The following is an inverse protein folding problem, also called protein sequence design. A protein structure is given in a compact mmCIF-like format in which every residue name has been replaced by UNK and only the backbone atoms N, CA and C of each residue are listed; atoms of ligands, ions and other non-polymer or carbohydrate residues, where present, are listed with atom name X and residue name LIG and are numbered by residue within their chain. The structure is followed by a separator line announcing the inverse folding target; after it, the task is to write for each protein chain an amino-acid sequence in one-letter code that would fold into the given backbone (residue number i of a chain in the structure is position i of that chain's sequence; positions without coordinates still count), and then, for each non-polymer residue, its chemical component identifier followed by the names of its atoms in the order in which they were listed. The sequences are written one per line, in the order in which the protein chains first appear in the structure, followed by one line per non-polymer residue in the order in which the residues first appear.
data_IF_128272932633
#
_entry.id   IF_128272932633
#
_cell.length_a   1.000
_cell.length_b   1.000
_cell.length_c   1.000
_cell.angle_alpha   90.00
_cell.angle_beta   90.00
_cell.angle_gamma   90.00
#
_symmetry.space_group_name_H-M   'P 1'
#
loop_
_entity.id
_entity.type
_entity.pdbx_description
1 polymer ?
#
# COMPACT_ATOMS: atom_id res chain seq x y z
N UNK A 1 15.90 15.85 18.24
CA UNK A 1 16.37 14.84 16.88
C UNK A 1 17.59 13.93 17.64
N UNK A 2 16.70 12.69 16.70
CA UNK A 2 17.68 11.60 16.94
C UNK A 2 18.72 11.88 16.18
N UNK A 3 20.00 11.46 16.68
CA UNK A 3 21.50 11.66 15.90
C UNK A 3 21.34 10.64 14.77
N UNK A 4 21.79 10.91 13.19
CA UNK A 4 21.56 9.57 12.24
C UNK A 4 22.58 8.68 13.26
N UNK A 5 22.60 7.27 12.78
CA UNK A 5 23.27 6.23 13.78
C UNK A 5 24.25 6.14 12.76
N UNK A 6 25.32 5.55 13.49
CA UNK A 6 26.77 5.84 12.83
C UNK A 6 26.67 4.72 11.63
N UNK A 7 27.87 5.10 10.82
CA UNK A 7 28.27 3.82 9.46
C UNK A 7 28.47 2.59 9.62
N UNK A 8 27.40 2.00 9.99
CA UNK A 8 27.82 -0.21 10.38
C UNK A 8 26.67 -0.01 11.26
N UNK A 9 25.40 0.28 12.07
CA UNK A 9 24.51 0.08 12.76
C UNK A 9 23.33 -0.33 11.89
N UNK A 10 23.04 -1.55 12.10
CA UNK A 10 21.46 -1.82 11.76
C UNK A 10 20.30 -1.36 11.80
N UNK A 11 19.40 -0.47 11.50
CA UNK A 11 18.49 0.96 11.88
C UNK A 11 17.75 -0.06 12.03
N UNK A 12 16.83 -1.36 11.65
CA UNK A 12 15.86 -2.11 12.05
C UNK A 12 16.20 -2.91 13.17
N UNK A 13 15.19 -2.62 14.66
CA UNK A 13 15.05 -3.63 15.53
C UNK A 13 14.36 -5.06 14.76
N UNK A 14 15.04 -6.54 14.71
CA UNK A 14 14.72 -7.31 14.15
C UNK A 14 14.72 -7.44 12.98
N UNK A 15 13.92 -8.46 12.13
CA UNK A 15 13.97 -9.06 10.85
C UNK A 15 12.95 -8.29 9.56
N UNK A 16 13.72 -7.77 8.25
CA UNK A 16 12.36 -7.16 7.64
C UNK A 16 12.01 -8.05 6.43
N UNK A 17 11.19 -8.31 5.93
CA UNK A 17 10.31 -9.07 4.95
C UNK A 17 10.18 -7.70 3.95
N UNK A 18 10.72 -7.52 3.07
CA UNK A 18 10.10 -6.92 1.61
C UNK A 18 9.19 -7.24 0.58
N UNK A 19 8.19 -6.76 0.35
CA UNK A 19 7.42 -7.57 -0.44
C UNK A 19 7.36 -6.92 -1.37
N UNK A 20 7.47 -7.37 -2.57
CA UNK A 20 7.16 -6.60 -4.12
C UNK A 20 6.26 -7.38 -5.08
N UNK A 21 5.39 -6.74 -5.13
CA UNK A 21 3.94 -7.41 -6.16
C UNK A 21 4.71 -6.95 -7.54
N UNK A 22 4.22 -8.13 -8.44
CA UNK A 22 4.91 -7.36 -9.96
C UNK A 22 3.82 -8.44 -10.83
N UNK A 23 3.39 -7.42 -11.84
CA UNK A 23 2.73 -8.27 -13.01
C UNK A 23 2.98 -7.47 -14.44
N UNK A 24 4.35 -8.47 -14.89
CA UNK A 24 4.87 -7.98 -16.08
C UNK A 24 5.34 -7.00 -16.14
N UNK A 25 6.47 -7.38 -14.94
CA UNK A 25 7.64 -6.52 -14.79
C UNK A 25 9.31 -7.07 -15.14
N UNK A 26 9.19 -7.93 -16.17
CA UNK A 26 10.64 -8.63 -16.65
C UNK A 26 11.67 -7.94 -16.32
N UNK A 27 11.52 -6.39 -17.29
CA UNK A 27 12.58 -5.49 -17.40
C UNK A 27 12.79 -4.49 -16.52
N UNK A 28 11.96 -4.52 -15.26
CA UNK A 28 12.58 -3.79 -14.04
C UNK A 28 12.81 -4.86 -12.95
N UNK A 29 12.34 -6.50 -12.62
CA UNK A 29 12.20 -7.03 -11.15
C UNK A 29 13.57 -7.40 -10.79
N UNK A 30 14.66 -7.13 -11.75
CA UNK A 30 15.62 -7.89 -11.92
C UNK A 30 16.53 -6.66 -10.84
N UNK A 31 16.45 -5.57 -11.75
CA UNK A 31 17.34 -4.54 -11.03
C UNK A 31 16.39 -3.89 -9.72
N UNK A 32 16.21 -4.16 -9.29
CA UNK A 32 14.44 -3.61 -8.00
C UNK A 32 15.39 -4.96 -6.86
N UNK A 33 15.28 -6.03 -7.28
CA UNK A 33 15.97 -7.07 -6.51
C UNK A 33 17.39 -7.01 -6.16
N UNK A 34 18.11 -7.08 -6.78
CA UNK A 34 19.64 -6.89 -6.94
C UNK A 34 19.72 -5.76 -6.12
N UNK A 35 19.15 -4.59 -6.11
CA UNK A 35 19.04 -3.11 -5.33
C UNK A 35 19.03 -3.40 -4.05
N UNK A 36 18.04 -4.22 -3.61
CA UNK A 36 17.50 -4.71 -2.05
C UNK A 36 18.40 -5.48 -1.43
N UNK A 37 18.48 -6.26 -2.33
CA UNK A 37 19.84 -7.20 -1.95
C UNK A 37 21.46 -6.68 -1.63
N UNK A 38 21.32 -5.36 -1.97
CA UNK A 38 22.91 -4.47 -1.76
C UNK A 38 22.39 -3.42 -0.91
N UNK A 39 21.18 -3.16 -0.82
CA UNK A 39 20.78 -2.04 0.57
C UNK A 39 20.46 -2.34 1.96
N UNK A 40 19.42 -3.68 1.83
CA UNK A 40 18.95 -4.15 2.96
C UNK A 40 19.96 -5.08 4.14
N UNK A 41 21.22 -5.82 4.18
CA UNK A 41 21.97 -6.02 4.93
C UNK A 41 22.52 -4.51 5.49
N UNK A 42 22.60 -3.62 5.11
CA UNK A 42 22.84 -2.13 5.81
C UNK A 42 21.61 -1.98 7.16
N UNK A 43 20.56 -2.38 6.78
CA UNK A 43 19.61 -1.81 7.41
C UNK A 43 18.53 -3.10 8.27
N UNK A 44 18.97 -4.31 7.86
CA UNK A 44 18.22 -5.61 8.68
C UNK A 44 19.52 -6.55 8.70
N UNK A 45 19.74 -7.05 10.03
CA UNK A 45 20.66 -8.85 10.55
C UNK A 45 19.84 -9.51 9.29
N UNK A 46 18.56 -9.72 9.76
CA UNK A 46 18.32 -10.56 8.41
C UNK A 46 17.05 -10.41 8.01
N UNK A 47 16.92 -10.63 6.97
CA UNK A 47 15.89 -9.92 5.90
C UNK A 47 15.56 -11.18 4.53
N UNK A 48 14.29 -11.23 4.17
CA UNK A 48 13.72 -11.63 3.05
C UNK A 48 13.34 -10.90 1.89
N UNK A 49 13.27 -11.32 0.83
CA UNK A 49 12.87 -10.79 -0.29
C UNK A 49 11.57 -11.36 -0.80
N UNK A 50 10.14 -11.10 -0.88
CA UNK A 50 9.10 -12.11 -1.36
C UNK A 50 8.34 -11.00 -2.34
N UNK A 51 8.81 -11.63 -4.13
CA UNK A 51 8.11 -10.75 -4.68
C UNK A 51 7.03 -12.01 -5.14
N UNK A 52 6.01 -11.41 -5.51
CA UNK A 52 4.62 -11.62 -5.63
C UNK A 52 4.38 -11.27 -7.13
N UNK A 53 4.68 -12.78 -8.07
CA UNK A 53 4.14 -12.54 -9.48
C UNK A 53 2.46 -12.87 -9.47
N UNK A 54 1.80 -11.79 -9.86
CA UNK A 54 0.61 -11.86 -9.96
C UNK A 54 0.26 -12.01 -11.83
N UNK A 55 0.32 -13.43 -11.77
CA UNK A 55 0.30 -14.25 -13.44
C UNK A 55 0.87 -13.25 -14.48
N UNK A 56 1.80 -12.91 -14.19
CA UNK A 56 2.49 -12.14 -15.87
C UNK A 56 2.47 -13.20 -16.69
N UNK A 57 2.45 -12.71 -17.68
CA UNK A 57 2.39 -13.37 -19.18
C UNK A 57 4.05 -13.66 -19.87
N UNK A 58 4.87 -12.24 -19.14
CA UNK A 58 6.12 -11.74 -19.51
C UNK A 58 7.19 -12.70 -19.05
N UNK A 59 8.96 -12.78 -18.97
CA UNK A 59 9.31 -13.37 -18.16
C UNK A 59 9.57 -12.94 -16.63
N UNK A 60 8.54 -12.35 -16.30
CA UNK A 60 8.67 -11.67 -14.59
C UNK A 60 9.19 -13.21 -13.21
N UNK A 61 8.27 -13.98 -14.00
CA UNK A 61 8.59 -15.54 -12.86
C UNK A 61 9.56 -15.87 -13.07
N UNK A 62 10.16 -15.91 -14.09
CA UNK A 62 11.42 -17.10 -14.72
C UNK A 62 12.54 -16.11 -14.51
N UNK A 63 12.56 -14.39 -14.08
CA UNK A 63 13.66 -13.87 -13.70
C UNK A 63 13.77 -14.31 -12.20
N UNK A 64 13.00 -13.95 -11.65
CA UNK A 64 12.53 -14.37 -10.30
C UNK A 64 13.07 -15.86 -9.70
N UNK A 65 12.49 -16.51 -9.79
CA UNK A 65 13.50 -17.63 -9.98
C UNK A 65 14.74 -17.76 -10.04
N UNK A 66 15.23 -17.66 -11.17
CA UNK A 66 16.77 -17.54 -11.11
C UNK A 66 17.15 -16.82 -10.05
N UNK A 67 16.84 -15.64 -10.04
CA UNK A 67 16.92 -14.78 -8.68
C UNK A 67 17.46 -15.56 -7.03
N UNK A 68 16.07 -16.25 -6.88
CA UNK A 68 15.23 -16.75 -5.88
C UNK A 68 16.64 -18.69 -5.83
N UNK A 69 16.83 -19.24 -6.88
CA UNK A 69 18.15 -20.15 -7.17
C UNK A 69 19.57 -19.33 -6.69
N UNK A 70 19.90 -18.50 -6.78
CA UNK A 70 21.04 -17.82 -7.01
C UNK A 70 21.13 -17.17 -5.13
N UNK A 71 19.87 -16.54 -4.71
CA UNK A 71 19.81 -16.16 -3.37
C UNK A 71 18.96 -16.83 -2.69
N UNK A 72 19.05 -17.48 -1.21
CA UNK A 72 17.79 -18.03 -0.92
C UNK A 72 17.30 -17.28 0.20
N UNK A 73 17.43 -15.67 0.03
CA UNK A 73 16.84 -15.03 1.16
C UNK A 73 15.51 -14.48 -0.27
N UNK A 74 15.74 -14.39 -1.44
CA UNK A 74 14.64 -14.24 -2.41
C UNK A 74 13.65 -15.21 -2.43
N UNK A 75 12.50 -15.06 -2.47
CA UNK A 75 11.14 -15.97 -2.91
C UNK A 75 10.34 -15.38 -3.69
N UNK A 76 9.94 -16.55 -4.19
CA UNK A 76 8.78 -16.11 -5.35
C UNK A 76 7.04 -16.97 -4.82
N UNK A 77 6.20 -16.03 -4.74
CA UNK A 77 4.93 -16.20 -4.60
C UNK A 77 4.02 -16.28 -5.89
N UNK A 78 3.27 -17.04 -6.50
CA UNK A 78 3.27 -17.08 -8.02
C UNK A 78 1.21 -17.26 -8.36
N UNK A 79 0.52 -16.28 -8.43
CA UNK A 79 -0.21 -16.39 -8.78
C UNK A 79 -0.81 -17.45 -9.95
N UNK A 80 -1.71 -18.32 -10.62
CA UNK A 80 -1.63 -18.77 -11.54
C UNK A 80 -2.57 -18.30 -12.59
N UNK A 81 -3.14 -16.69 -12.24
CA UNK A 81 -3.86 -15.66 -13.07
C UNK A 81 -3.36 -14.37 -12.29
N UNK A 82 -3.90 -13.44 -13.07
CA UNK A 82 -3.82 -11.72 -12.58
C UNK A 82 -4.93 -12.02 -11.68
N UNK A 83 -4.89 -11.79 -10.04
CA UNK A 83 -5.92 -11.51 -9.14
C UNK A 83 -5.84 -9.90 -8.64
N UNK A 84 -4.83 -9.20 -9.13
CA UNK A 84 -5.11 -7.89 -8.67
C UNK A 84 -3.77 -7.37 -7.88
N UNK A 85 -3.45 -6.32 -7.64
CA UNK A 85 -2.63 -5.78 -6.83
C UNK A 85 -2.81 -5.70 -5.42
N UNK A 86 -3.78 -5.63 -4.76
CA UNK A 86 -4.33 -6.21 -3.45
C UNK A 86 -4.11 -7.47 -3.18
N UNK A 87 -4.55 -7.84 -4.32
CA UNK A 87 -4.38 -9.81 -3.52
C UNK A 87 -3.05 -9.57 -3.80
N UNK A 88 -2.08 -9.78 -4.33
CA UNK A 88 -0.75 -9.62 -4.76
C UNK A 88 -0.02 -9.12 -3.31
N UNK A 89 -0.43 -8.10 -2.85
CA UNK A 89 0.27 -7.47 -1.43
C UNK A 89 -0.28 -8.43 -0.32
N UNK A 90 -1.88 -8.55 -0.35
CA UNK A 90 -1.79 -9.95 0.50
C UNK A 90 -1.41 -11.02 0.67
N UNK A 91 -0.87 -12.02 -0.65
CA UNK A 91 -0.11 -12.77 -0.77
C UNK A 91 1.44 -12.63 -0.34
N UNK A 92 1.91 -11.65 -0.54
CA UNK A 92 3.27 -11.10 0.22
C UNK A 92 3.06 -11.34 1.53
N UNK A 93 1.92 -10.47 2.22
CA UNK A 93 1.98 -10.32 3.45
C UNK A 93 1.64 -11.38 4.29
N UNK A 94 0.84 -12.58 3.65
CA UNK A 94 0.53 -13.99 4.25
C UNK A 94 2.21 -14.77 4.23
N UNK A 95 2.41 -14.68 3.49
CA UNK A 95 3.61 -14.92 2.97
C UNK A 95 5.35 -14.88 4.06
N UNK A 96 5.22 -13.41 4.55
CA UNK A 96 6.04 -12.56 4.92
C UNK A 96 6.35 -13.42 6.23
N UNK A 97 7.66 -13.32 6.60
CA UNK A 97 8.26 -13.96 8.12
C UNK A 97 9.05 -12.84 8.83
N UNK A 98 9.13 -11.90 8.09
CA UNK A 98 10.25 -10.81 9.46
C UNK A 98 9.38 -9.89 10.45
N UNK A 99 9.57 -9.31 11.42
CA UNK A 99 9.16 -9.04 12.65
C UNK A 99 8.63 -7.47 11.87
N UNK A 100 9.39 -7.13 11.03
CA UNK A 100 8.66 -5.51 10.31
C UNK A 100 8.63 -6.24 8.67
N UNK A 101 7.66 -5.33 7.66
CA UNK A 101 6.90 -5.97 6.70
C UNK A 101 6.90 -4.71 5.91
N UNK A 102 7.86 -4.21 4.99
CA UNK A 102 8.18 -3.51 4.15
C UNK A 102 7.66 -3.70 2.36
N UNK A 103 6.56 -3.09 2.11
CA UNK A 103 6.37 -3.26 0.68
C UNK A 103 6.49 -1.93 -0.31
N UNK A 104 6.84 -2.19 -1.76
CA UNK A 104 7.62 -1.42 -2.64
C UNK A 104 7.06 -2.03 -4.23
N UNK A 105 6.34 -1.06 -4.98
CA UNK A 105 6.29 -1.34 -6.12
C UNK A 105 7.64 -1.64 -6.96
N UNK A 106 7.50 -2.68 -7.90
CA UNK A 106 8.68 -3.27 -8.85
C UNK A 106 8.78 -2.51 -9.31
N UNK A 107 8.09 -1.40 -10.00
CA UNK A 107 8.14 -0.26 -11.26
C UNK A 107 9.46 0.62 -11.07
N UNK A 108 10.56 0.39 -10.67
CA UNK A 108 11.62 1.17 -10.36
C UNK A 108 11.31 2.93 -9.80
N UNK A 109 10.24 2.90 -9.47
CA UNK A 109 9.94 4.49 -9.25
C UNK A 109 9.88 5.19 -7.63
N UNK A 110 10.72 4.31 -6.73
CA UNK A 110 11.13 3.96 -5.56
C UNK A 110 12.52 3.14 -5.37
N UNK A 111 13.66 4.25 -4.76
CA UNK A 111 15.01 2.95 -4.19
C UNK A 111 14.52 2.92 -2.61
N UNK A 112 15.13 1.60 -2.55
CA UNK A 112 14.93 1.10 -1.34
C UNK A 112 15.77 1.38 -0.27
N UNK A 113 16.91 2.35 -0.93
CA UNK A 113 17.86 2.78 0.09
C UNK A 113 17.08 4.00 0.49
N UNK A 114 16.10 4.23 0.68
CA UNK A 114 15.18 5.62 1.00
C UNK A 114 14.69 4.85 2.29
N UNK A 115 14.59 3.59 2.54
CA UNK A 115 14.66 3.02 3.70
C UNK A 115 15.31 3.81 5.09
N UNK A 116 16.22 4.35 4.85
CA UNK A 116 17.12 4.65 5.88
C UNK A 116 16.27 6.08 6.38
N UNK A 117 14.97 6.77 5.50
CA UNK A 117 14.65 7.74 6.15
C UNK A 117 13.44 7.51 7.00
N UNK A 118 12.85 6.17 6.87
CA UNK A 118 11.43 5.64 7.68
C UNK A 118 12.30 4.83 8.66
N UNK A 119 13.53 4.06 8.53
CA UNK A 119 13.90 3.23 10.02
C UNK A 119 14.15 3.74 11.33
N UNK A 120 14.38 4.76 11.43
CA UNK A 120 14.50 5.82 13.00
C UNK A 120 13.15 5.56 13.40
N UNK A 121 12.20 5.40 12.88
CA UNK A 121 10.63 5.50 13.87
C UNK A 121 10.38 4.07 13.32
N UNK A 122 10.37 3.58 12.79
CA UNK A 122 10.08 1.63 12.89
C UNK A 122 9.90 1.15 14.40
N UNK A 123 10.62 1.54 15.21
CA UNK A 123 10.55 1.32 16.45
C UNK A 123 9.68 1.32 17.29
N UNK A 124 9.52 2.88 17.40
CA UNK A 124 8.30 3.61 17.68
C UNK A 124 6.99 3.44 17.56
N UNK A 125 6.55 3.08 15.93
CA UNK A 125 5.69 3.12 15.75
C UNK A 125 5.07 1.90 14.81
N UNK A 126 3.47 1.62 14.95
CA UNK A 126 3.12 0.09 14.40
C UNK A 126 3.33 0.29 12.45
N UNK A 127 3.03 1.15 12.12
CA UNK A 127 3.16 1.87 10.64
C UNK A 127 4.36 3.26 10.55
N UNK A 128 5.49 2.56 9.61
CA UNK A 128 5.91 4.31 9.05
C UNK A 128 5.29 4.24 7.28
N UNK A 129 4.64 5.35 7.25
CA UNK A 129 4.38 5.38 5.92
C UNK A 129 5.07 6.57 4.55
N UNK A 130 5.55 6.00 4.20
CA UNK A 130 5.97 7.08 2.38
C UNK A 130 5.02 8.16 2.19
N UNK A 131 5.41 9.00 2.48
CA UNK A 131 4.56 10.11 0.94
C UNK A 131 5.42 10.72 0.40
N UNK A 132 5.28 10.73 -1.51
CA UNK A 132 6.09 11.54 -2.47
C UNK A 132 6.38 12.48 -1.88
N UNK A 133 7.51 13.18 -2.12
CA UNK A 133 8.10 14.64 -2.45
C UNK A 133 7.58 15.07 -3.29
N UNK A 134 8.10 14.72 -4.35
CA UNK A 134 8.08 15.18 -5.75
C UNK A 134 6.73 14.36 -6.42
N UNK A 135 5.90 15.34 -6.95
CA UNK A 135 4.50 14.55 -7.65
C UNK A 135 4.55 14.70 -9.36
N UNK A 136 5.68 14.14 -9.98
CA UNK A 136 5.59 14.86 -11.15
C UNK A 136 4.41 14.26 -12.05
N UNK A 137 3.24 13.92 -11.52
CA UNK A 137 1.97 13.26 -12.00
C UNK A 137 1.17 14.99 -12.75
N UNK A 138 0.63 14.52 -14.02
CA UNK A 138 -0.48 15.85 -14.42
C UNK A 138 -1.35 16.49 -13.32
N UNK A 139 -1.77 17.39 -13.79
CA UNK A 139 -2.49 18.35 -12.96
C UNK A 139 -3.95 17.88 -12.72
N UNK A 140 -4.19 16.85 -13.51
CA UNK A 140 -6.03 16.39 -13.28
C UNK A 140 -5.52 15.10 -12.22
N UNK A 141 -4.70 14.12 -12.40
CA UNK A 141 -4.48 12.97 -11.47
C UNK A 141 -3.65 13.92 -10.10
N UNK A 142 -3.21 14.37 -10.11
CA UNK A 142 -3.08 14.94 -8.85
C UNK A 142 -3.95 15.56 -7.96
N UNK A 143 -5.21 16.57 -8.57
CA UNK A 143 -6.58 16.95 -8.19
C UNK A 143 -7.40 15.38 -8.29
N UNK A 144 -7.36 14.45 -8.71
CA UNK A 144 -8.51 13.44 -8.83
C UNK A 144 -7.97 12.50 -7.04
N UNK A 145 -6.46 12.57 -6.92
CA UNK A 145 -5.73 12.09 -5.86
C UNK A 145 -6.12 12.67 -4.25
N UNK A 146 -6.35 13.98 -4.73
CA UNK A 146 -6.36 15.00 -3.54
C UNK A 146 -7.61 14.68 -3.29
N UNK A 147 -8.95 14.51 -3.75
CA UNK A 147 -10.30 14.25 -3.73
C UNK A 147 -10.34 13.14 -3.35
N UNK A 148 -9.73 12.17 -3.22
CA UNK A 148 -9.44 10.60 -2.88
C UNK A 148 -9.32 10.58 -1.46
N UNK A 149 -7.89 11.25 -1.41
CA UNK A 149 -7.70 11.34 0.02
C UNK A 149 -8.37 11.98 0.84
N UNK A 150 -9.09 13.19 0.19
CA UNK A 150 -10.18 13.54 1.12
C UNK A 150 -11.43 12.80 1.65
N UNK A 151 -11.86 12.18 0.70
CA UNK A 151 -12.52 11.22 0.22
C UNK A 151 -12.67 9.89 1.50
N UNK A 152 -10.99 9.21 1.61
CA UNK A 152 -10.75 8.40 3.03
C UNK A 152 -10.73 9.15 4.12
N UNK A 153 -10.02 10.20 3.86
CA UNK A 153 -10.72 11.45 5.17
C UNK A 153 -11.46 11.14 5.82
N UNK A 154 -12.55 11.56 5.02
CA UNK A 154 -14.22 12.04 5.54
C UNK A 154 -14.51 10.39 5.84
N UNK A 155 -14.63 9.66 5.03
CA UNK A 155 -15.73 8.15 5.41
C UNK A 155 -14.91 7.14 6.43
N UNK A 156 -13.35 6.86 6.48
CA UNK A 156 -12.66 6.12 7.26
C UNK A 156 -11.52 7.31 8.26
N UNK A 157 -11.48 8.46 8.26
CA UNK A 157 -10.72 8.64 9.84
C UNK A 157 -9.29 8.96 9.65
N UNK A 158 -9.21 8.47 8.24
CA UNK A 158 -7.90 8.10 7.64
C UNK A 158 -6.84 9.32 7.73
N UNK A 159 -5.54 9.76 8.25
CA UNK A 159 -5.37 10.99 7.77
C UNK A 159 -3.77 10.71 7.39
N UNK A 160 -3.98 10.69 5.68
CA UNK A 160 -2.64 10.27 5.26
C UNK A 160 -2.61 11.73 4.02
N UNK A 161 -0.84 11.76 3.91
CA UNK A 161 -0.66 12.76 3.27
C UNK A 161 -1.04 12.21 1.41
N UNK A 162 -0.56 10.95 1.40
CA UNK A 162 -0.38 10.44 0.13
C UNK A 162 -1.06 8.58 0.86
N UNK A 163 -2.13 8.26 0.37
CA UNK A 163 -2.43 7.28 0.71
C UNK A 163 -1.83 5.99 -0.08
N UNK A 164 -1.74 6.07 -1.64
CA UNK A 164 -1.57 5.24 -2.11
C UNK A 164 0.38 5.34 -2.65
N UNK A 165 0.99 5.84 -1.86
CA UNK A 165 2.37 5.64 -1.85
C UNK A 165 2.49 4.24 -1.31
N UNK A 166 3.26 3.55 -2.36
CA UNK A 166 4.10 2.18 -2.47
C UNK A 166 5.14 2.13 -1.61
N UNK A 167 4.89 3.01 -0.68
CA UNK A 167 6.60 2.83 0.08
C UNK A 167 5.84 2.72 1.62
N UNK A 168 5.60 1.37 2.47
CA UNK A 168 5.71 0.99 3.71
C UNK A 168 6.39 0.60 4.30
N UNK A 169 6.36 0.78 5.61
CA UNK A 169 6.94 -0.61 6.65
C UNK A 169 5.99 -0.30 7.71
N UNK A 170 5.23 -2.02 8.07
CA UNK A 170 4.55 -2.29 8.80
C UNK A 170 5.17 -3.24 10.39
N UNK A 171 4.46 -3.04 11.13
CA UNK A 171 4.50 -3.75 12.19
C UNK A 171 4.36 -5.60 11.73
N UNK A 172 5.01 -6.55 11.35
CA UNK A 172 4.49 -7.57 10.90
C UNK A 172 3.43 -8.24 11.67
N UNK A 173 3.42 -8.32 12.52
CA UNK A 173 1.99 -8.91 13.26
C UNK A 173 0.88 -8.57 13.01
N UNK A 174 0.80 -7.08 12.97
CA UNK A 174 -0.25 -6.34 12.67
C UNK A 174 -0.68 -6.26 10.91
N UNK A 175 -0.04 -6.55 10.10
CA UNK A 175 -0.27 -6.32 8.78
C UNK A 175 -0.65 -8.08 8.93
N UNK A 176 0.03 -8.78 9.22
CA UNK A 176 -0.40 -10.15 9.63
C UNK A 176 -1.46 -10.42 9.83
N UNK A 177 -2.02 -10.12 10.55
CA UNK A 177 -3.42 -9.72 11.33
C UNK A 177 -4.82 -9.80 10.75
N UNK A 178 -4.23 -8.76 9.66
CA UNK A 178 -5.63 -8.43 8.61
C UNK A 178 -6.14 -8.90 7.88
N UNK A 179 -7.35 -9.14 7.93
CA UNK A 179 -7.74 -10.24 7.07
C UNK A 179 -8.29 -9.12 5.69
N UNK A 180 -7.36 -8.76 4.91
CA UNK A 180 -7.72 -8.26 3.70
C UNK A 180 -8.27 -8.55 2.33
N UNK A 181 -9.32 -7.82 1.96
CA UNK A 181 -9.88 -8.20 1.39
C UNK A 181 -10.18 -7.39 -0.46
N UNK A 182 -9.58 -6.04 -0.13
CA UNK A 182 -9.48 -5.51 -1.59
C UNK A 182 -8.66 -5.75 -2.44
N UNK A 183 -8.92 -6.09 -3.83
CA UNK A 183 -8.66 -6.95 -4.77
C UNK A 183 -7.52 -5.95 -5.77
N UNK A 184 -7.43 -4.59 -5.51
CA UNK A 184 -7.02 -3.52 -6.33
C UNK A 184 -6.55 -2.65 -5.17
N UNK A 185 -5.91 -1.49 -5.84
CA UNK A 185 -5.45 -0.11 -5.85
C UNK A 185 -6.37 0.11 -3.79
N UNK A 186 -7.25 -0.31 -4.03
CA UNK A 186 -8.49 -0.04 -2.45
C UNK A 186 -7.90 -0.66 -1.40
N UNK A 187 -6.59 -1.37 -1.36
CA UNK A 187 -5.77 -1.88 -0.63
C UNK A 187 -5.40 -1.21 0.25
N UNK A 188 -4.76 0.04 -0.20
CA UNK A 188 -3.77 0.71 0.22
C UNK A 188 -4.98 1.62 1.76
N UNK A 189 -6.15 1.83 1.47
CA UNK A 189 -7.34 2.52 2.08
C UNK A 189 -7.90 1.61 2.99
N UNK A 190 -7.77 0.07 2.60
CA UNK A 190 -8.59 -1.24 3.86
C UNK A 190 -7.28 -1.03 4.87
N UNK A 191 -6.33 -1.17 4.74
CA UNK A 191 -5.08 -1.45 5.76
C UNK A 191 -5.09 -0.38 6.44
N UNK A 192 -5.20 0.99 6.19
CA UNK A 192 -5.10 2.15 7.06
C UNK A 192 -6.45 2.15 8.06
N UNK A 193 -7.19 2.02 7.05
CA UNK A 193 -8.66 2.11 7.92
C UNK A 193 -8.69 0.89 9.27
N UNK A 194 -8.33 -0.35 8.99
CA UNK A 194 -8.34 -1.63 9.42
C UNK A 194 -7.14 -1.37 11.09
N UNK A 195 -6.04 -0.60 9.96
CA UNK A 195 -4.70 -0.28 11.25
C UNK A 195 -5.17 1.05 12.28
N UNK A 196 -6.18 1.54 11.79
CA UNK A 196 -6.90 2.90 12.65
C UNK A 196 -7.57 2.38 13.58
N UNK A 197 -8.36 1.17 13.27
CA UNK A 197 -9.54 0.32 14.32
C UNK A 197 -8.69 -0.59 15.03
N UNK A 198 -7.52 -0.84 14.50
CA UNK A 198 -6.73 -1.66 15.41
C UNK A 198 -5.78 -0.92 17.08
N UNK A 199 -5.89 0.70 16.48
CA UNK A 199 -5.21 1.68 17.25
C UNK A 199 -3.35 1.86 17.28
N UNK A 200 -3.56 1.11 15.44
CA UNK A 200 -2.22 1.05 15.31
C UNK A 200 -1.85 2.66 15.42
N UNK A 201 -0.11 3.04 16.12
CA UNK A 201 0.21 3.87 15.87
C UNK A 201 1.05 4.45 13.99
N UNK A 202 0.97 5.30 13.88
CA UNK A 202 1.42 6.20 12.42
C UNK A 202 2.39 7.23 12.35
N UNK A 203 3.42 7.03 11.70
CA UNK A 203 4.41 8.03 11.43
C UNK A 203 4.60 8.23 9.62
N UNK A 204 4.12 9.35 9.53
CA UNK A 204 4.55 9.78 7.79
C UNK A 204 6.01 10.64 7.50
N UNK A 205 6.82 9.89 6.26
CA UNK A 205 7.96 10.43 5.97
C UNK A 205 7.96 10.62 4.59
N UNK A 206 8.70 11.86 3.85
CA UNK A 206 8.73 12.09 2.85
C UNK A 206 9.59 11.25 2.03
N UNK A 207 9.18 10.32 0.79
CA UNK A 207 10.72 10.08 0.05
C UNK A 207 10.64 10.38 -1.11
N UNK A 208 11.61 10.19 -1.82
CA UNK A 208 12.01 10.40 -3.04
C UNK A 208 10.68 8.96 -4.23
N UNK A 209 10.82 9.74 -5.34
CA UNK A 209 10.02 9.08 -6.26
C UNK A 209 10.16 9.77 -7.98
N UNK A 210 10.59 8.47 -8.20
CA UNK A 210 10.91 9.14 -9.75
C UNK A 210 10.26 8.54 -10.55
N UNK A 211 10.34 8.94 -12.09
CA UNK A 211 10.20 8.72 -13.71
C UNK A 211 10.07 7.56 -13.48
N UNK A 212 8.81 6.77 -13.87
CA UNK A 212 9.05 5.23 -14.28
C UNK A 212 9.77 4.87 -15.56
N UNK A 213 10.95 4.06 -15.60
CA UNK A 213 11.70 3.54 -16.51
C UNK A 213 11.19 3.30 -17.59
N UNK A 214 10.13 1.80 -17.65
CA UNK A 214 9.25 1.15 -18.55
C UNK A 214 8.06 0.67 -17.93
N UNK A 215 7.09 0.08 -19.18
CA UNK A 215 5.97 0.03 -18.76
C UNK A 215 4.89 0.95 -18.79
N UNK A 216 3.98 1.01 -18.50
CA UNK A 216 3.00 1.97 -19.12
C UNK A 216 1.40 1.89 -17.57
N UNK A 217 1.50 3.27 -17.30
CA UNK A 217 0.65 3.92 -16.28
C UNK A 217 -0.93 3.42 -16.57
N UNK A 218 -1.97 2.02 -15.81
CA UNK A 218 -2.77 1.77 -15.97
C UNK A 218 -3.83 2.87 -15.19
N UNK A 219 -3.83 3.44 -14.14
CA UNK A 219 -4.64 4.04 -13.32
C UNK A 219 -5.46 5.23 -13.82
N UNK A 220 -6.15 5.54 -15.39
CA UNK A 220 -6.40 7.17 -15.19
C UNK A 220 -7.83 6.77 -16.14
N UNK A 221 -8.35 5.54 -16.41
CA UNK A 221 -9.65 5.60 -17.04
C UNK A 221 -10.96 5.92 -16.32
N UNK A 222 -11.74 6.20 -17.16
CA UNK A 222 -12.98 6.46 -16.01
C UNK A 222 -13.47 5.19 -15.27
N UNK A 223 -13.25 4.04 -16.11
CA UNK A 223 -13.87 3.23 -15.76
C UNK A 223 -13.10 2.66 -14.15
N UNK A 224 -11.78 3.33 -14.23
CA UNK A 224 -11.12 3.01 -12.89
C UNK A 224 -11.59 3.68 -11.94
N UNK A 225 -11.79 4.64 -12.46
CA UNK A 225 -12.35 5.72 -11.07
C UNK A 225 -13.77 5.60 -11.09
N UNK A 226 -14.80 4.88 -11.35
CA UNK A 226 -16.18 4.33 -11.04
C UNK A 226 -16.33 3.28 -10.28
N UNK A 227 -15.14 2.72 -10.55
CA UNK A 227 -15.19 0.85 -10.07
C UNK A 227 -13.93 1.14 -8.66
N UNK A 228 -13.43 2.41 -8.52
CA UNK A 228 -12.42 2.87 -7.25
C UNK A 228 -14.02 3.72 -6.29
N UNK A 229 -14.60 4.56 -6.87
CA UNK A 229 -15.80 4.78 -6.41
C UNK A 229 -16.75 3.60 -5.30
N UNK A 230 -16.95 2.70 -6.13
CA UNK A 230 -17.86 1.69 -5.81
C UNK A 230 -17.41 0.38 -4.51
N UNK A 231 -16.01 0.39 -4.97
CA UNK A 231 -15.23 -0.12 -4.26
C UNK A 231 -15.11 0.38 -2.96
N UNK A 232 -14.88 2.01 -2.72
CA UNK A 232 -14.78 2.69 -1.87
C UNK A 232 -15.72 2.33 -0.82
N UNK A 233 -16.81 2.33 -1.81
CA UNK A 233 -18.47 2.81 -0.67
C UNK A 233 -18.72 0.95 -0.05
N UNK A 234 -18.36 -0.02 -0.97
CA UNK A 234 -18.26 -1.28 -0.55
C UNK A 234 -17.30 -1.70 0.99
N UNK A 235 -16.14 -1.00 1.10
CA UNK A 235 -14.80 -1.02 1.49
C UNK A 235 -15.87 -0.40 2.98
N UNK A 236 -16.40 0.87 2.99
CA UNK A 236 -16.86 1.67 4.44
C UNK A 236 -18.20 0.86 4.79
N UNK A 237 -18.95 0.05 4.25
CA UNK A 237 -20.19 -0.80 4.33
C UNK A 237 -19.39 -2.20 5.36
N UNK A 238 -18.45 -2.39 4.91
CA UNK A 238 -17.47 -3.31 5.53
C UNK A 238 -16.72 -2.72 6.73
N UNK A 239 -16.65 -1.84 6.85
CA UNK A 239 -15.36 -1.08 8.05
C UNK A 239 -16.71 -0.93 8.77
N UNK A 240 -17.74 -1.00 9.12
CA UNK A 240 -18.61 -1.36 9.76
C UNK A 240 -18.87 -2.23 10.96
N UNK A 241 -18.89 -3.55 10.36
CA UNK A 241 -18.59 -4.62 10.67
C UNK A 241 -17.49 -5.40 10.68
N UNK A 242 -16.57 -4.65 10.68
CA UNK A 242 -15.04 -5.37 10.71
C UNK A 242 -14.69 -4.87 12.51
N UNK A 243 -14.51 -6.28 12.97
CA UNK A 243 -14.20 -6.93 14.52
C UNK A 243 -12.74 -6.76 14.36
N UNK A 244 -12.06 -5.66 15.35
CA UNK A 244 -10.40 -5.89 15.21
C UNK A 244 -10.25 -7.08 15.86
N UNK A 245 -8.79 -7.56 15.96
CA UNK A 245 -8.47 -9.45 16.29
C UNK A 245 -8.35 -8.56 17.73
N UNK A 246 -8.10 -10.09 18.45
CA UNK A 246 -7.93 -9.75 20.56
C UNK A 246 -6.63 -8.99 20.39
N UNK A 247 -5.91 -9.58 19.62
CA UNK A 247 -4.48 -8.46 19.84
C UNK A 247 -3.96 -7.12 19.62
N UNK A 248 -5.46 -6.56 18.93
CA UNK A 248 -5.29 -5.20 18.68
C UNK A 248 -5.13 -4.24 20.11
N UNK A 249 -3.85 -3.57 19.78
CA UNK A 249 -4.15 -2.91 21.53
C UNK A 249 -4.70 -1.71 21.75
N UNK A 250 -4.84 -0.71 20.84
CA UNK A 250 -6.60 -0.20 21.30
C UNK A 250 -7.59 0.23 20.57
N UNK A 251 -8.12 -0.87 20.35
CA UNK A 251 -9.38 -1.31 19.51
C UNK A 251 -10.11 0.17 19.63
N UNK A 252 -10.77 0.95 18.55
CA UNK A 252 -11.46 2.09 18.06
C UNK A 252 -12.56 1.66 17.35
N UNK A 253 -13.36 2.47 18.14
CA UNK A 253 -14.81 2.42 17.13
C UNK A 253 -14.88 3.12 15.34
N UNK A 254 -15.98 1.81 15.00
CA UNK A 254 -16.01 3.09 13.64
C UNK A 254 -15.77 4.80 13.72
N UNK A 255 -15.90 5.01 12.56
CA UNK A 255 -15.96 6.34 12.30
C UNK A 255 -16.97 7.28 12.33
N UNK A 256 -17.92 7.56 12.72
CA UNK A 256 -18.94 8.27 12.48
C UNK A 256 -19.51 9.10 12.03
N UNK A 257 -18.59 10.39 12.05
CA UNK A 257 -18.35 11.20 10.73
C UNK A 257 -18.35 10.91 9.73
N UNK A 258 -17.60 9.84 9.31
CA UNK A 258 -18.11 9.11 8.00
C UNK A 258 -19.55 8.68 7.57
N UNK A 259 -20.03 7.85 8.53
CA UNK A 259 -21.65 7.86 8.50
C UNK A 259 -22.41 9.00 7.98
N UNK A 260 -22.18 10.27 8.81
CA UNK A 260 -23.15 11.24 8.85
C UNK A 260 -22.61 11.86 7.29
N UNK A 261 -21.35 11.94 6.75
CA UNK A 261 -21.07 12.35 5.02
C UNK A 261 -21.54 11.80 4.49
N UNK A 262 -21.73 9.99 4.18
CA UNK A 262 -22.22 9.47 3.52
C UNK A 262 -23.41 9.18 3.82
N UNK A 263 -24.49 9.41 4.26
CA UNK A 263 -25.70 9.91 4.21
C UNK A 263 -25.98 11.30 3.94
N UNK A 264 -25.47 12.01 4.23
CA UNK A 264 -25.68 13.45 3.69
C UNK A 264 -25.17 13.32 2.04
N UNK A 265 -24.18 12.76 1.83
CA UNK A 265 -23.92 12.30 0.04
C UNK A 265 -24.58 11.86 -0.63
N UNK A 266 -25.32 10.96 0.25
CA UNK A 266 -25.83 10.11 -0.65
C UNK A 266 -27.51 11.03 -0.69
N UNK A 267 -28.10 11.56 0.06
CA UNK A 267 -29.30 12.36 -0.18
C UNK A 267 -28.79 13.48 -1.11
N UNK A 268 -27.52 14.72 -1.13
CA UNK A 268 -27.68 15.15 -2.25
C UNK A 268 -27.42 14.46 -3.55
N UNK A 269 -27.13 13.04 -3.67
CA UNK A 269 -27.07 12.89 -5.27
C UNK A 269 -28.22 12.16 -5.56
N UNK A 270 -28.89 11.56 -4.62
CA UNK A 270 -30.87 11.32 -4.48
C UNK A 270 -31.52 12.31 -5.31
N UNK A 271 -31.72 13.83 -4.47
CA UNK A 271 -32.07 15.10 -5.04
C UNK A 271 -31.27 15.81 -6.27
N UNK A 272 -30.14 15.31 -6.53
CA UNK A 272 -29.42 15.54 -8.07
C UNK A 272 -30.36 15.24 -8.98
N UNK A 273 -30.33 13.34 -9.08
CA UNK A 273 -31.10 12.52 -9.56
C UNK A 273 -32.77 12.96 -10.09
N UNK A 274 -33.21 13.29 -8.92
CA UNK A 274 -34.48 13.44 -9.17
C UNK A 274 -34.62 14.94 -9.36
N UNK A 275 -33.90 16.33 -9.54
CA UNK A 275 -34.35 16.84 -10.36
C UNK A 275 -33.84 17.20 -11.76
N UNK A 276 -33.00 16.30 -12.33
CA UNK A 276 -32.40 15.67 -13.67
C UNK A 276 -33.11 14.74 -14.19
N UNK A 277 -34.42 14.31 -13.45
CA UNK A 277 -35.44 13.47 -13.78
C UNK A 277 -36.39 14.30 -14.18
N UNK A 278 -36.50 15.43 -13.50
CA UNK A 278 -37.81 16.31 -13.51
C UNK A 278 -37.39 17.09 -14.64
N UNK A 279 -36.36 17.39 -15.25
CA UNK A 279 -35.91 18.42 -15.81
C UNK A 279 -36.12 17.72 -17.60
N UNK A 280 -35.92 16.52 -17.45
CA UNK A 280 -36.27 15.60 -19.19
C UNK A 280 -37.43 14.80 -18.95
N UNK A 281 -38.55 15.64 -18.08
CA UNK A 281 -39.75 14.93 -18.41
C UNK A 281 -40.85 16.55 -18.51
N UNK A 282 -40.07 17.20 -18.89
CA UNK A 282 -40.84 18.88 -19.04
C UNK A 282 -40.12 19.46 -20.79
#
# INVERSE_FOLDING_TARGET
MRLAPAAGERTLPGSLTLVLPAHNEDANIEPVVRRALEVLPRHAADFEIVVVDDGSRDGTAAVVEALAAADGRVRLVRHPRNRGYGAALTSGFAASRGDHVMFMDADRQFDVADLRLLAPFVADHDIVAGFRLERNDPLHRRVFAEIFNVTVRVLFGVHLRDIDCAFKVFRGDLIRSMPLQAPGALINTEIQAKARRQGASLMQVGVHHYPRVAGTATGGSLRVILRAMRETVLLWLRMHWYRPPATARKPRPPYLLGDAAMLAGVGLAAAALATLAKRRWR
#
